data_IF_411237377716
#
_entry.id   IF_411237377716
#
_cell.length_a   1.000
_cell.length_b   1.000
_cell.length_c   1.000
_cell.angle_alpha   90.00
_cell.angle_beta   90.00
_cell.angle_gamma   90.00
#
_symmetry.space_group_name_H-M   'P 1'
#
loop_
_entity.id
_entity.type
_entity.pdbx_description
1 polymer ?
#
# COMPACT_ATOMS: atom_id res chain seq x y z
N UNK A 1 32.60 27.71 -36.86
CA UNK A 1 33.62 28.72 -36.84
C UNK A 1 34.70 28.92 -36.56
N UNK A 2 35.84 28.80 -36.30
CA UNK A 2 37.07 28.55 -36.35
C UNK A 2 37.20 30.53 -35.71
N UNK A 3 37.76 30.21 -35.21
CA UNK A 3 38.70 31.17 -34.49
C UNK A 3 39.15 32.46 -35.37
N UNK A 4 40.13 31.97 -36.46
CA UNK A 4 40.98 31.98 -37.80
C UNK A 4 39.61 32.74 -38.49
N UNK A 5 38.03 31.70 -38.56
CA UNK A 5 37.48 32.78 -39.42
C UNK A 5 37.01 34.02 -38.88
N UNK A 6 36.84 33.91 -38.03
CA UNK A 6 36.41 35.25 -37.46
C UNK A 6 37.21 36.33 -37.65
N UNK A 7 38.37 36.21 -37.37
CA UNK A 7 39.81 36.99 -37.62
C UNK A 7 39.74 37.67 -38.77
N UNK A 8 39.70 36.18 -40.01
CA UNK A 8 39.73 36.62 -41.66
C UNK A 8 38.83 37.64 -41.82
N UNK A 9 37.11 37.61 -41.47
CA UNK A 9 36.24 37.86 -41.46
C UNK A 9 36.06 39.53 -41.03
N UNK A 10 36.74 39.75 -39.94
CA UNK A 10 37.04 41.08 -39.41
C UNK A 10 37.87 41.74 -40.11
N UNK A 11 39.52 41.36 -40.25
CA UNK A 11 40.22 41.44 -40.62
C UNK A 11 39.74 42.23 -42.30
N UNK A 12 39.01 41.69 -43.14
CA UNK A 12 38.27 42.30 -44.31
C UNK A 12 37.60 43.46 -43.96
N UNK A 13 36.27 43.07 -42.99
CA UNK A 13 35.64 44.08 -42.18
C UNK A 13 36.08 45.51 -42.17
N UNK A 14 37.27 45.40 -41.33
CA UNK A 14 37.86 46.52 -40.97
C UNK A 14 38.87 47.37 -41.72
N UNK A 15 39.39 46.61 -43.16
CA UNK A 15 39.86 47.51 -43.61
C UNK A 15 38.71 47.64 -44.65
N UNK A 16 37.92 47.60 -45.05
CA UNK A 16 36.70 48.07 -45.76
C UNK A 16 35.80 49.26 -45.42
N UNK A 17 35.89 49.31 -43.56
CA UNK A 17 35.87 50.69 -42.67
C UNK A 17 36.55 51.33 -42.80
N UNK A 18 37.92 51.28 -43.60
CA UNK A 18 39.20 52.43 -43.50
C UNK A 18 39.69 52.23 -42.38
N UNK A 19 40.18 51.30 -41.52
CA UNK A 19 41.09 50.83 -40.00
C UNK A 19 42.14 50.34 -40.76
N UNK A 20 43.04 50.25 -40.45
CA UNK A 20 44.38 50.31 -41.08
C UNK A 20 45.50 50.37 -39.36
N UNK A 21 46.71 49.87 -39.50
CA UNK A 21 47.66 50.03 -38.43
C UNK A 21 47.30 49.25 -37.27
N UNK A 22 47.46 49.60 -36.33
CA UNK A 22 47.20 48.86 -34.55
C UNK A 22 45.71 49.64 -33.99
N UNK A 23 44.94 50.28 -34.90
CA UNK A 23 43.57 50.06 -34.75
C UNK A 23 43.00 49.79 -35.04
N UNK A 24 43.32 48.81 -36.53
CA UNK A 24 42.60 47.85 -37.22
C UNK A 24 43.24 46.45 -35.91
N UNK A 25 44.06 46.02 -35.76
CA UNK A 25 44.51 44.72 -34.98
C UNK A 25 44.19 44.69 -33.82
N UNK A 26 43.93 45.82 -32.64
CA UNK A 26 43.05 45.97 -32.14
C UNK A 26 41.41 45.43 -31.82
N UNK A 27 40.93 46.43 -33.12
CA UNK A 27 39.74 46.55 -33.28
C UNK A 27 39.10 44.72 -34.00
N UNK A 28 40.02 44.15 -34.06
CA UNK A 28 39.58 43.04 -34.93
C UNK A 28 39.51 41.88 -33.69
N UNK A 29 40.51 42.01 -32.91
CA UNK A 29 41.18 41.49 -31.84
C UNK A 29 39.55 41.09 -30.86
N UNK A 30 39.09 42.95 -30.24
CA UNK A 30 38.06 43.16 -30.09
C UNK A 30 37.14 41.99 -30.29
N UNK A 31 36.72 42.61 -31.77
CA UNK A 31 35.63 41.88 -32.13
C UNK A 31 35.35 39.56 -32.32
N UNK A 32 36.65 39.31 -32.59
CA UNK A 32 36.88 38.07 -32.26
C UNK A 32 36.79 37.61 -30.72
N UNK A 33 36.91 38.44 -29.74
CA UNK A 33 36.85 38.32 -28.67
C UNK A 33 35.39 38.79 -28.29
N UNK A 34 34.82 39.44 -28.54
CA UNK A 34 33.08 39.66 -28.33
C UNK A 34 32.21 38.50 -28.99
N UNK A 35 32.80 38.20 -30.24
CA UNK A 35 31.64 36.93 -30.34
C UNK A 35 31.82 35.71 -30.12
N UNK A 36 33.28 35.36 -29.31
CA UNK A 36 33.44 34.38 -29.00
C UNK A 36 33.17 34.44 -27.65
N UNK A 37 33.22 35.11 -26.73
CA UNK A 37 32.24 35.28 -25.21
C UNK A 37 31.07 34.97 -25.76
N UNK A 38 30.48 35.59 -27.19
CA UNK A 38 28.90 35.57 -26.95
C UNK A 38 28.41 33.51 -27.27
N UNK A 39 29.01 33.01 -28.41
CA UNK A 39 28.83 31.89 -28.70
C UNK A 39 29.23 31.18 -26.99
N UNK A 40 30.15 31.33 -26.79
CA UNK A 40 30.28 30.53 -24.91
C UNK A 40 29.62 30.28 -24.26
N UNK A 41 28.90 32.03 -23.86
CA UNK A 41 27.28 32.16 -23.35
C UNK A 41 26.19 31.24 -24.10
N UNK A 42 26.07 31.01 -25.48
CA UNK A 42 25.25 30.48 -25.69
C UNK A 42 25.76 28.88 -25.59
N UNK A 43 26.51 28.53 -25.48
CA UNK A 43 26.83 26.92 -25.58
C UNK A 43 26.42 26.63 -23.77
N UNK A 44 27.02 27.72 -23.14
CA UNK A 44 26.70 27.61 -21.50
C UNK A 44 25.20 27.71 -21.29
N UNK A 45 24.11 27.97 -22.16
CA UNK A 45 22.81 28.24 -21.66
C UNK A 45 22.26 26.69 -22.51
N UNK A 46 22.92 26.08 -23.61
CA UNK A 46 22.83 24.96 -23.71
C UNK A 46 22.68 24.05 -22.80
N UNK A 47 23.97 24.06 -22.17
CA UNK A 47 24.48 22.86 -21.48
C UNK A 47 23.85 23.18 -19.91
N UNK A 48 23.29 24.11 -19.97
CA UNK A 48 22.57 24.32 -18.53
C UNK A 48 20.93 23.97 -18.69
N UNK A 49 20.17 24.46 -20.41
CA UNK A 49 18.81 23.84 -20.39
C UNK A 49 19.15 21.85 -20.58
N UNK A 50 20.18 21.56 -20.92
CA UNK A 50 20.44 19.96 -21.34
C UNK A 50 20.65 19.47 -19.80
N UNK A 51 21.47 19.87 -18.91
CA UNK A 51 21.67 19.71 -17.47
C UNK A 51 20.02 19.41 -16.67
N UNK A 52 19.17 20.55 -16.87
CA UNK A 52 17.95 20.89 -15.91
C UNK A 52 17.28 19.40 -16.63
N UNK A 53 17.16 19.40 -17.88
CA UNK A 53 16.38 18.30 -18.96
C UNK A 53 16.82 17.07 -18.25
N UNK A 54 18.44 16.75 -18.00
CA UNK A 54 18.76 15.52 -17.40
C UNK A 54 17.90 15.36 -15.97
N UNK A 55 17.98 16.37 -15.39
CA UNK A 55 17.96 16.29 -14.08
C UNK A 55 16.24 16.02 -13.82
N UNK A 56 15.85 16.60 -14.72
CA UNK A 56 13.89 16.65 -15.14
C UNK A 56 13.73 14.86 -15.05
N UNK A 57 14.49 14.13 -16.08
CA UNK A 57 14.17 13.10 -16.26
C UNK A 57 14.55 12.21 -15.51
N UNK A 58 15.80 12.31 -14.52
CA UNK A 58 15.84 11.29 -13.50
C UNK A 58 14.62 11.90 -12.61
N UNK A 59 14.59 12.91 -12.02
CA UNK A 59 13.32 13.31 -10.84
C UNK A 59 12.21 12.03 -11.98
N UNK A 60 11.50 12.49 -13.10
CA UNK A 60 10.66 11.64 -13.28
C UNK A 60 10.63 10.03 -13.32
N UNK A 61 11.79 9.63 -13.61
CA UNK A 61 12.25 8.54 -13.59
C UNK A 61 12.07 7.31 -12.23
N UNK A 62 12.69 8.35 -11.49
CA UNK A 62 12.39 8.06 -9.89
C UNK A 62 10.75 8.09 -9.37
N UNK A 63 10.75 9.40 -9.99
CA UNK A 63 8.48 9.32 -9.38
C UNK A 63 7.95 8.11 -9.79
N UNK A 64 8.41 7.54 -11.18
CA UNK A 64 7.57 6.24 -11.97
C UNK A 64 7.85 5.25 -11.17
N UNK A 65 9.17 4.88 -11.08
CA UNK A 65 9.56 4.17 -10.03
C UNK A 65 8.62 3.78 -8.70
N UNK A 66 8.60 5.21 -7.56
CA UNK A 66 7.93 5.03 -6.81
C UNK A 66 6.67 4.88 -6.70
N UNK A 67 5.41 5.13 -7.96
CA UNK A 67 4.89 5.51 -8.29
C UNK A 67 4.41 3.91 -8.39
N UNK A 68 5.16 2.99 -9.56
CA UNK A 68 4.56 1.48 -9.28
C UNK A 68 5.35 0.50 -8.29
N UNK A 69 6.12 1.08 -7.31
CA UNK A 69 6.45 0.73 -6.09
C UNK A 69 4.86 1.10 -5.03
N UNK A 70 4.62 1.92 -4.79
CA UNK A 70 3.36 2.11 -4.16
C UNK A 70 2.09 1.66 -4.85
N UNK A 71 1.83 0.88 -6.10
CA UNK A 71 1.49 0.54 -6.92
C UNK A 71 1.32 -1.04 -6.21
N UNK A 72 2.66 -1.57 -6.54
CA UNK A 72 3.00 -2.68 -5.84
C UNK A 72 2.38 -3.22 -4.55
N UNK A 73 2.33 -1.87 -3.72
CA UNK A 73 1.75 -2.08 -1.90
C UNK A 73 0.47 -2.12 -2.35
N UNK A 74 -0.26 -1.52 -3.15
CA UNK A 74 -1.96 -1.37 -2.72
C UNK A 74 -2.29 -2.48 -3.43
N UNK A 75 -1.69 -2.84 -5.01
CA UNK A 75 -2.21 -4.53 -5.12
C UNK A 75 -1.77 -6.13 -3.96
N UNK A 76 -0.36 -5.93 -3.44
CA UNK A 76 -0.45 -6.90 -2.35
C UNK A 76 -1.39 -6.25 -1.10
N UNK A 77 -1.94 -5.30 -0.64
CA UNK A 77 -2.23 -5.05 0.21
C UNK A 77 -4.04 -5.62 0.24
N UNK A 78 -4.63 -5.57 -1.20
CA UNK A 78 -5.61 -5.86 -1.94
C UNK A 78 -5.44 -7.27 -2.28
N UNK A 79 -4.79 -8.01 -2.52
CA UNK A 79 -4.52 -9.27 -2.62
C UNK A 79 -4.70 -10.15 -1.51
N UNK A 80 -3.80 -9.30 -0.23
CA UNK A 80 -3.76 -9.76 1.48
C UNK A 80 -5.31 -9.99 2.24
N UNK A 81 -6.11 -8.91 1.52
CA UNK A 81 -7.35 -9.05 1.90
C UNK A 81 -8.07 -10.00 1.44
N UNK A 82 -8.18 -10.11 -0.28
CA UNK A 82 -8.90 -11.19 -0.64
C UNK A 82 -8.63 -12.39 -0.27
N UNK A 83 -7.36 -12.89 -0.06
CA UNK A 83 -6.99 -13.69 0.40
C UNK A 83 -7.69 -14.12 1.67
N UNK A 84 -7.47 -13.32 2.53
CA UNK A 84 -8.28 -13.84 3.64
C UNK A 84 -9.86 -13.57 3.83
N UNK A 85 -10.50 -12.98 2.84
CA UNK A 85 -11.86 -12.96 2.62
C UNK A 85 -12.10 -14.50 2.19
N UNK A 86 -11.48 -14.91 1.24
CA UNK A 86 -11.16 -16.49 0.59
C UNK A 86 -11.47 -17.26 1.53
N UNK A 87 -10.29 -17.22 3.00
CA UNK A 87 -10.41 -18.17 3.52
C UNK A 87 -11.54 -18.04 4.80
N UNK A 88 -11.70 -17.36 5.16
CA UNK A 88 -13.13 -16.63 6.07
C UNK A 88 -14.54 -17.86 5.51
N UNK A 89 -14.48 -17.06 3.83
CA UNK A 89 -15.69 -18.21 3.20
C UNK A 89 -15.58 -19.99 3.19
N UNK A 90 -14.14 -20.25 2.93
CA UNK A 90 -13.91 -21.59 3.18
C UNK A 90 -14.20 -21.83 4.49
N UNK A 91 -13.79 -21.07 5.63
CA UNK A 91 -14.84 -21.36 6.82
C UNK A 91 -16.16 -21.60 7.38
N UNK A 92 -17.09 -20.35 6.71
CA UNK A 92 -18.22 -20.74 7.33
C UNK A 92 -18.73 -21.72 5.90
N UNK A 93 -18.13 -22.01 4.92
CA UNK A 93 -18.93 -22.98 4.30
C UNK A 93 -18.72 -24.60 4.99
N UNK A 94 -17.50 -24.84 5.24
CA UNK A 94 -17.10 -25.94 6.34
C UNK A 94 -17.96 -26.00 7.62
N UNK A 95 -18.18 -24.64 8.37
CA UNK A 95 -19.19 -24.84 9.26
C UNK A 95 -20.32 -24.76 8.98
N UNK A 96 -21.14 -24.62 8.13
CA UNK A 96 -22.04 -24.69 7.45
C UNK A 96 -22.55 -26.46 6.90
N UNK A 97 -21.41 -27.21 6.54
CA UNK A 97 -21.45 -28.23 6.56
C UNK A 97 -21.57 -29.32 7.97
N UNK A 98 -20.63 -28.89 8.25
CA UNK A 98 -21.12 -29.34 10.00
C UNK A 98 -22.66 -29.22 10.40
N UNK A 99 -23.04 -28.18 10.21
CA UNK A 99 -24.89 -27.41 11.07
C UNK A 99 -25.17 -28.72 10.19
N UNK A 100 -25.22 -28.54 8.56
CA UNK A 100 -26.34 -29.78 7.80
C UNK A 100 -25.96 -30.99 8.20
N UNK A 101 -24.67 -31.69 8.61
CA UNK A 101 -24.51 -32.90 9.21
C UNK A 101 -25.01 -33.11 10.30
N UNK A 102 -25.28 -32.24 11.25
CA UNK A 102 -25.75 -32.30 12.56
C UNK A 102 -27.51 -32.43 12.64
N UNK A 103 -27.62 -31.21 11.55
CA UNK A 103 -29.39 -31.54 11.35
C UNK A 103 -29.75 -33.25 10.88
N UNK A 104 -28.97 -33.24 9.60
CA UNK A 104 -29.46 -34.71 9.34
C UNK A 104 -29.03 -36.02 10.05
N UNK A 105 -28.49 -35.47 11.26
CA UNK A 105 -27.96 -36.71 12.65
C UNK A 105 -29.76 -36.78 13.25
N UNK A 106 -30.31 -35.09 13.62
CA UNK A 106 -31.00 -35.29 14.75
C UNK A 106 -32.25 -35.87 13.80
N UNK A 107 -32.67 -35.46 12.22
CA UNK A 107 -33.40 -35.92 11.78
C UNK A 107 -33.80 -37.64 11.54
N UNK A 108 -32.58 -37.98 12.04
CA UNK A 108 -32.80 -39.50 11.73
C UNK A 108 -33.05 -39.76 12.95
N UNK A 109 -32.21 -39.59 13.61
CA UNK A 109 -32.59 -39.30 15.69
C UNK A 109 -33.89 -39.44 16.02
N UNK A 110 -34.72 -38.33 15.03
CA UNK A 110 -36.25 -38.12 15.35
C UNK A 110 -37.30 -39.13 14.70
N UNK A 111 -36.63 -39.63 13.62
CA UNK A 111 -37.32 -40.61 12.87
C UNK A 111 -37.27 -42.40 13.73
N UNK A 112 -35.97 -42.37 14.58
CA UNK A 112 -36.60 -43.44 15.22
C UNK A 112 -36.80 -43.39 16.62
N UNK A 113 -37.10 -42.39 17.48
CA UNK A 113 -37.62 -42.08 18.18
C UNK A 113 -39.22 -41.71 18.16
N UNK A 114 -39.68 -41.36 16.86
CA UNK A 114 -41.15 -41.54 16.31
C UNK A 114 -41.49 -42.89 16.13
N UNK A 115 -40.60 -44.11 16.08
CA UNK A 115 -41.02 -45.51 15.90
C UNK A 115 -40.95 -46.11 16.99
N UNK A 116 -40.04 -45.66 18.02
CA UNK A 116 -40.24 -45.64 19.80
C UNK A 116 -41.48 -45.63 20.41
N UNK A 117 -41.42 -44.25 19.87
CA UNK A 117 -42.69 -43.46 20.97
C UNK A 117 -44.40 -44.15 20.42
N UNK A 118 -44.23 -44.61 19.24
CA UNK A 118 -45.78 -45.26 18.91
C UNK A 118 -45.86 -46.64 19.50
N UNK A 119 -44.77 -47.65 19.80
CA UNK A 119 -44.23 -48.61 20.62
C UNK A 119 -44.77 -48.31 21.41
N UNK A 120 -44.61 -47.43 22.77
CA UNK A 120 -45.08 -47.22 23.90
C UNK A 120 -46.67 -47.19 24.27
N UNK A 121 -46.88 -46.58 23.11
CA UNK A 121 -48.70 -46.60 23.42
C UNK A 121 -49.51 -47.56 22.53
N UNK A 122 -49.36 -48.18 22.56
CA UNK A 122 -50.11 -49.71 21.84
C UNK A 122 -50.02 -50.96 22.37
N UNK A 123 -50.07 -50.85 23.97
CA UNK A 123 -50.71 -52.10 24.79
C UNK A 123 -51.57 -51.11 25.90
N UNK A 124 -52.63 -51.24 25.17
CA UNK A 124 -53.59 -52.03 26.34
C UNK A 124 -55.30 -51.37 26.15
N UNK A 125 -56.12 -51.86 25.69
CA UNK A 125 -57.28 -51.48 25.28
C UNK A 125 -57.72 -51.76 26.34
N UNK A 126 -58.64 -50.74 27.77
CA UNK A 126 -59.29 -51.15 28.75
C UNK A 126 -58.73 -51.07 30.14
N UNK A 127 -59.30 -49.90 30.70
CA UNK A 127 -60.04 -49.62 32.19
C UNK A 127 -59.28 -48.76 32.67
N UNK A 128 -60.22 -47.83 33.69
CA UNK A 128 -60.13 -46.13 34.02
C UNK A 128 -59.48 -45.98 35.21
N UNK A 129 -59.87 -44.71 35.46
CA UNK A 129 -59.57 -43.52 36.65
C UNK A 129 -58.19 -43.82 37.31
N UNK A 130 -57.30 -42.71 37.63
CA UNK A 130 -57.72 -42.20 39.18
C UNK A 130 -56.90 -40.58 38.64
N UNK A 131 -57.96 -39.66 39.26
CA UNK A 131 -57.71 -38.71 39.60
C UNK A 131 -56.32 -38.32 40.52
N UNK A 132 -55.54 -36.88 40.44
CA UNK A 132 -55.01 -36.75 41.72
C UNK A 132 -53.41 -35.20 41.30
N UNK A 133 -53.88 -34.13 41.33
CA UNK A 133 -53.66 -33.23 42.08
C UNK A 133 -51.68 -32.74 41.65
N UNK A 134 -51.67 -31.42 40.79
CA UNK A 134 -50.65 -30.64 41.38
C UNK A 134 -51.14 -29.43 40.50
N UNK A 135 -52.05 -28.19 40.57
CA UNK A 135 -52.08 -27.10 39.92
C UNK A 135 -51.88 -26.00 40.79
N UNK A 136 -50.58 -25.53 40.90
CA UNK A 136 -50.60 -23.85 41.28
C UNK A 136 -49.34 -23.65 40.10
N UNK A 137 -50.07 -22.07 40.11
CA UNK A 137 -49.47 -20.97 39.43
C UNK A 137 -49.82 -19.79 40.27
N UNK A 138 -48.98 -18.57 40.15
CA UNK A 138 -48.28 -17.99 39.09
C UNK A 138 -47.86 -16.85 39.49
N UNK A 139 -47.29 -15.81 39.34
CA UNK A 139 -46.33 -14.51 38.34
C UNK A 139 -45.59 -13.87 38.91
N UNK A 140 -44.56 -13.06 38.13
CA UNK A 140 -44.11 -12.04 38.09
C UNK A 140 -42.28 -12.04 38.16
N UNK A 141 -41.59 -11.54 37.64
CA UNK A 141 -41.29 -10.09 36.67
C UNK A 141 -40.70 -9.87 35.77
N UNK A 142 -40.48 -8.86 35.55
CA UNK A 142 -40.38 -8.05 33.96
C UNK A 142 -39.13 -7.46 33.64
N UNK A 143 -38.57 -7.30 32.67
CA UNK A 143 -37.66 -6.33 31.56
C UNK A 143 -37.11 -5.67 32.83
N UNK A 144 -35.84 -4.85 33.01
CA UNK A 144 -34.64 -3.93 33.24
C UNK A 144 -33.52 -3.68 32.70
N UNK A 145 -33.16 -3.00 31.97
CA UNK A 145 -32.24 -2.46 31.54
C UNK A 145 -31.34 -1.56 32.38
N UNK A 146 -29.76 -1.12 32.58
CA UNK A 146 -28.91 -0.24 32.73
C UNK A 146 -28.54 -0.28 34.33
N UNK A 147 -27.14 -0.46 34.66
CA UNK A 147 -26.52 0.46 35.00
C UNK A 147 -26.13 0.27 36.45
N UNK A 148 -24.77 0.81 36.99
CA UNK A 148 -24.03 0.32 37.91
C UNK A 148 -22.73 0.16 38.24
N UNK A 149 -21.81 0.52 37.43
CA UNK A 149 -20.35 1.58 37.61
C UNK A 149 -20.06 0.75 39.00
N UNK A 150 -18.65 0.73 38.98
CA UNK A 150 -17.62 1.19 40.11
C UNK A 150 -16.47 0.37 40.59
N UNK A 151 -15.77 0.91 39.29
CA UNK A 151 -13.93 0.87 39.90
C UNK A 151 -13.01 -0.53 39.86
N UNK A 152 -11.51 0.10 40.75
CA UNK A 152 -10.29 -0.26 39.33
C UNK A 152 -9.66 -0.92 39.82
N UNK A 153 -8.32 -1.54 38.53
CA UNK A 153 -7.35 -1.81 38.93
C UNK A 153 -6.41 -1.01 37.99
N UNK A 154 -5.82 -0.42 38.20
CA UNK A 154 -4.57 -0.02 37.58
C UNK A 154 -3.28 -0.63 37.84
N UNK A 155 -2.19 -0.53 36.97
CA UNK A 155 -0.96 -1.41 36.75
C UNK A 155 -0.62 -2.49 35.95
N UNK A 156 -0.24 -2.75 35.23
CA UNK A 156 0.97 -2.62 34.39
C UNK A 156 1.94 -3.47 34.44
N UNK A 157 2.80 -3.76 33.15
CA UNK A 157 3.17 -2.99 32.23
C UNK A 157 3.60 -3.27 30.99
N UNK A 158 3.87 -2.39 29.46
CA UNK A 158 4.28 -2.42 28.30
C UNK A 158 5.28 -3.34 28.18
N UNK A 159 5.13 -4.43 27.08
CA UNK A 159 6.48 -4.95 26.31
C UNK A 159 6.30 -3.72 25.24
N UNK A 160 7.73 -3.02 26.10
CA UNK A 160 8.58 -2.78 25.60
C UNK A 160 9.74 -3.44 24.28
N UNK A 161 9.13 -3.90 23.45
CA UNK A 161 10.01 -4.78 22.27
C UNK A 161 11.30 -3.31 22.45
N UNK A 162 12.11 -3.76 22.47
CA UNK A 162 13.75 -3.40 22.52
C UNK A 162 14.01 -3.22 21.47
N UNK A 163 14.07 -2.35 20.61
CA UNK A 163 14.98 -2.11 19.40
C UNK A 163 16.34 -3.24 18.95
N UNK A 164 16.07 -4.07 18.03
CA UNK A 164 16.96 -4.88 17.50
C UNK A 164 18.25 -3.66 16.70
N UNK A 165 19.35 -3.40 17.57
CA UNK A 165 20.29 -2.69 16.43
C UNK A 165 20.87 -3.88 15.47
N UNK A 166 20.19 -4.04 14.34
CA UNK A 166 21.21 -4.72 13.43
C UNK A 166 22.49 -4.63 13.18
N UNK A 167 23.50 -5.04 13.42
CA UNK A 167 24.94 -4.82 13.35
C UNK A 167 25.32 -4.40 11.87
N UNK A 168 25.37 -3.65 11.54
CA UNK A 168 26.05 -2.57 10.14
C UNK A 168 26.93 -3.76 9.81
N UNK A 169 26.64 -5.05 8.51
CA UNK A 169 27.34 -5.92 7.68
C UNK A 169 28.23 -4.91 7.15
N UNK A 170 28.95 -4.07 7.32
CA UNK A 170 29.93 -3.67 5.89
C UNK A 170 30.99 -4.59 6.03
N UNK A 171 30.54 -4.40 4.52
CA UNK A 171 31.99 -6.06 4.02
C UNK A 171 32.44 -5.62 2.74
N UNK A 172 33.79 -4.48 3.09
CA UNK A 172 34.61 -3.77 2.17
C UNK A 172 34.78 -4.90 1.47
N UNK A 173 34.34 -4.75 -0.05
CA UNK A 173 34.99 -5.69 -1.22
C UNK A 173 35.90 -4.70 -2.10
N UNK A 174 37.02 -4.76 -0.73
CA UNK A 174 38.40 -4.30 -2.07
C UNK A 174 38.47 -5.37 -3.11
N UNK A 175 38.60 -4.64 -4.63
CA UNK A 175 38.58 -5.54 -5.58
C UNK A 175 40.40 -4.93 -6.31
N UNK A 176 40.91 -5.34 -6.55
CA UNK A 176 42.69 -5.24 -6.75
C UNK A 176 42.24 -5.18 -8.38
#
# INVERSE_FOLDING_TARGET
MSELDLYAKYLYLGVKLGRSGEDLTTWVEDKVRQDMERSDRQIERERKREEMEMQKKREETEMQREEREMQRQREEMAFRREEKERESQRQLELSRMELEAETTKLELSSRSNADVGRAILSVHPGGPVLSGLFRDSPPGVRRGLCGLQGYPTQYLPSLVLTRAKNPDISTEMQWF
#
